data_IF_338958223564
#
_entry.id   IF_338958223564
#
_cell.length_a   1.000
_cell.length_b   1.000
_cell.length_c   1.000
_cell.angle_alpha   90.00
_cell.angle_beta   90.00
_cell.angle_gamma   90.00
#
_symmetry.space_group_name_H-M   'P 1'
#
loop_
_entity.id
_entity.type
_entity.pdbx_description
1 polymer ?
#
# COMPACT_ATOMS: atom_id res chain seq x y z
N UNK A 1 -12.92 -38.14 52.90
CA UNK A 1 -12.34 -39.58 52.18
C UNK A 1 -10.70 -38.81 51.88
N UNK A 2 -10.07 -38.65 52.21
CA UNK A 2 -8.43 -39.08 51.66
C UNK A 2 -8.45 -39.75 50.72
N UNK A 3 -7.42 -39.20 49.97
CA UNK A 3 -6.25 -40.03 48.75
C UNK A 3 -6.38 -39.12 47.63
N UNK A 4 -5.07 -38.99 47.00
CA UNK A 4 -2.95 -39.03 47.90
C UNK A 4 -2.62 -38.67 46.57
N UNK A 5 -1.76 -37.58 46.36
CA UNK A 5 -1.03 -37.47 45.63
C UNK A 5 0.12 -38.52 44.97
N UNK A 6 0.73 -38.41 43.73
CA UNK A 6 2.04 -39.25 43.33
C UNK A 6 2.01 -38.34 42.27
N UNK A 7 3.99 -37.79 42.83
CA UNK A 7 4.63 -37.30 41.29
C UNK A 7 6.05 -38.13 41.41
N UNK A 8 6.22 -38.18 39.89
CA UNK A 8 7.51 -39.11 40.35
C UNK A 8 8.83 -37.98 39.03
N UNK A 9 9.88 -37.30 39.96
CA UNK A 9 10.74 -37.06 39.70
C UNK A 9 12.17 -38.45 39.50
N UNK A 10 12.37 -38.02 38.16
CA UNK A 10 14.04 -38.29 38.36
C UNK A 10 14.28 -38.14 36.63
N UNK A 11 15.92 -37.57 36.57
CA UNK A 11 17.01 -37.45 36.86
C UNK A 11 17.69 -36.39 36.00
N UNK A 12 18.36 -35.42 36.18
CA UNK A 12 19.50 -34.99 35.58
C UNK A 12 20.30 -35.38 35.02
N UNK A 13 21.11 -35.62 34.18
CA UNK A 13 22.84 -35.52 34.01
C UNK A 13 23.36 -33.91 33.73
N UNK A 14 24.25 -33.37 34.08
CA UNK A 14 24.52 -32.49 34.18
C UNK A 14 26.33 -32.43 33.62
N UNK A 15 26.91 -30.99 33.04
CA UNK A 15 28.33 -31.15 32.72
C UNK A 15 28.67 -31.22 31.68
N UNK A 16 29.91 -30.06 30.40
CA UNK A 16 30.19 -28.78 31.44
C UNK A 16 29.66 -27.29 30.93
N UNK A 17 30.15 -26.38 31.14
CA UNK A 17 30.23 -25.10 30.80
C UNK A 17 31.88 -24.97 30.41
N UNK A 18 31.66 -24.39 29.17
CA UNK A 18 32.75 -23.54 28.69
C UNK A 18 31.98 -21.74 28.39
N UNK A 19 32.23 -20.33 28.64
CA UNK A 19 32.33 -19.34 28.53
C UNK A 19 33.02 -19.17 26.91
N UNK A 20 32.12 -18.91 25.91
CA UNK A 20 32.88 -17.81 25.23
C UNK A 20 32.15 -16.39 24.81
N UNK A 21 32.49 -15.49 25.17
CA UNK A 21 31.20 -14.28 25.02
C UNK A 21 31.36 -14.17 23.29
N UNK A 22 29.89 -14.09 22.54
CA UNK A 22 29.76 -13.46 21.62
C UNK A 22 29.28 -12.26 21.98
N UNK A 23 29.66 -11.36 20.88
CA UNK A 23 29.22 -10.27 21.09
C UNK A 23 28.28 -10.00 20.02
N UNK A 24 26.56 -9.74 20.20
CA UNK A 24 26.01 -9.66 19.49
C UNK A 24 25.98 -8.44 18.36
N UNK A 25 26.38 -8.03 17.17
CA UNK A 25 25.61 -7.25 16.66
C UNK A 25 24.02 -7.14 16.02
N UNK A 26 23.24 -6.25 16.76
CA UNK A 26 21.89 -6.64 15.47
C UNK A 26 22.24 -5.78 14.67
N UNK A 27 21.93 -6.26 13.41
CA UNK A 27 21.07 -5.76 12.74
C UNK A 27 20.38 -6.93 11.87
N UNK A 28 19.34 -7.15 11.86
CA UNK A 28 17.67 -7.02 10.82
C UNK A 28 17.95 -8.82 10.60
N UNK A 29 17.16 -9.27 11.74
CA UNK A 29 16.47 -10.60 11.16
C UNK A 29 16.55 -11.94 10.32
N UNK A 30 18.25 -12.31 10.43
CA UNK A 30 18.41 -12.94 9.61
C UNK A 30 19.01 -13.83 10.72
N UNK A 31 19.16 -15.38 10.96
CA UNK A 31 19.53 -16.58 11.24
C UNK A 31 20.53 -17.38 10.57
N UNK A 32 22.22 -17.34 10.29
CA UNK A 32 22.29 -17.95 9.85
C UNK A 32 23.44 -19.16 10.52
N UNK A 33 23.54 -20.32 10.14
CA UNK A 33 23.85 -21.54 10.94
C UNK A 33 25.07 -21.88 9.85
N UNK A 34 26.31 -21.31 10.56
CA UNK A 34 27.69 -22.20 9.65
C UNK A 34 28.28 -23.72 10.09
N UNK A 35 28.52 -24.56 9.37
CA UNK A 35 28.95 -25.60 9.59
C UNK A 35 30.26 -25.92 8.89
N UNK A 36 31.88 -25.99 9.31
CA UNK A 36 32.66 -26.33 9.27
C UNK A 36 33.55 -25.95 8.23
N UNK A 37 34.90 -25.99 8.04
CA UNK A 37 35.68 -25.01 7.46
C UNK A 37 37.16 -26.27 7.36
N UNK A 38 37.98 -27.07 6.20
CA UNK A 38 39.10 -27.48 6.40
C UNK A 38 39.78 -26.40 5.83
N UNK A 39 41.28 -26.43 6.27
CA UNK A 39 42.26 -25.81 6.12
C UNK A 39 43.08 -26.15 4.74
N UNK A 40 43.03 -25.53 3.70
CA UNK A 40 44.06 -25.80 2.83
C UNK A 40 43.45 -24.98 1.15
N UNK A 41 42.58 -24.77 1.02
CA UNK A 41 42.05 -24.44 -0.38
C UNK A 41 41.39 -23.08 -0.52
N UNK A 42 42.06 -22.21 -1.04
CA UNK A 42 41.88 -21.03 -2.37
C UNK A 42 39.81 -20.41 -2.57
N UNK A 43 39.29 -19.73 -1.45
CA UNK A 43 38.39 -19.42 -0.93
C UNK A 43 37.12 -18.98 -2.35
N UNK A 44 36.48 -20.44 -2.30
CA UNK A 44 34.90 -20.14 -2.59
C UNK A 44 34.79 -20.90 -1.07
N UNK A 45 33.65 -20.15 -0.31
CA UNK A 45 32.66 -20.51 0.65
C UNK A 45 31.04 -20.64 -0.27
N UNK A 46 30.54 -22.10 0.25
CA UNK A 46 29.73 -22.45 -0.20
C UNK A 46 28.42 -22.24 1.23
N UNK A 47 27.14 -21.21 0.75
CA UNK A 47 26.48 -20.71 1.87
C UNK A 47 25.27 -21.31 1.02
N UNK A 48 24.10 -21.78 1.45
CA UNK A 48 23.08 -22.26 1.48
C UNK A 48 21.60 -21.20 2.07
N UNK A 49 21.16 -20.45 0.97
CA UNK A 49 20.25 -19.69 1.65
C UNK A 49 18.81 -20.36 1.81
N UNK A 50 18.19 -19.98 2.89
CA UNK A 50 16.53 -20.87 2.77
C UNK A 50 15.58 -19.96 2.97
N UNK A 51 15.43 -20.17 1.99
CA UNK A 51 13.83 -19.39 1.25
C UNK A 51 12.72 -19.90 1.98
N UNK A 52 12.12 -19.27 3.13
CA UNK A 52 11.19 -19.49 4.04
C UNK A 52 9.71 -19.38 3.14
N UNK A 53 9.68 -18.51 2.26
CA UNK A 53 8.29 -18.42 1.28
C UNK A 53 7.98 -19.78 0.61
N UNK A 54 9.04 -20.61 0.08
CA UNK A 54 8.88 -21.68 -1.49
C UNK A 54 9.38 -23.19 -0.52
N UNK A 55 10.40 -23.33 0.53
CA UNK A 55 10.65 -24.31 0.91
C UNK A 55 11.60 -24.82 0.12
N UNK A 56 12.20 -24.13 -0.68
CA UNK A 56 13.55 -24.79 -1.59
C UNK A 56 14.54 -23.92 -1.17
N UNK A 57 15.88 -24.99 -1.31
CA UNK A 57 17.18 -24.57 -0.69
C UNK A 57 17.74 -24.83 -2.41
N UNK A 58 18.63 -22.94 -2.47
CA UNK A 58 19.22 -22.89 -3.70
C UNK A 58 20.86 -22.89 -3.08
N UNK A 59 21.64 -23.09 -3.91
CA UNK A 59 23.03 -22.73 -3.83
C UNK A 59 23.73 -21.74 -4.38
N UNK A 60 24.22 -21.02 -3.31
CA UNK A 60 25.11 -19.28 -3.41
C UNK A 60 26.51 -19.87 -3.21
N UNK A 61 27.20 -19.33 -4.54
CA UNK A 61 28.90 -19.16 -4.09
C UNK A 61 29.43 -18.20 -4.21
N UNK A 62 30.05 -17.62 -3.56
CA UNK A 62 30.96 -16.47 -3.17
C UNK A 62 32.26 -16.44 -3.62
N UNK A 63 32.55 -15.01 -4.18
CA UNK A 63 34.02 -14.38 -4.19
C UNK A 63 34.24 -13.35 -3.32
N UNK A 64 34.77 -13.23 -2.47
CA UNK A 64 35.34 -12.50 -1.99
C UNK A 64 34.58 -11.16 -1.01
N UNK A 65 33.16 -10.53 -2.17
CA UNK A 65 32.29 -9.88 -1.38
C UNK A 65 31.03 -9.36 -2.47
N UNK A 66 31.53 -10.24 -3.65
CA UNK A 66 30.12 -10.00 -4.44
C UNK A 66 29.43 -11.31 -4.85
N UNK A 67 27.73 -11.18 -5.10
CA UNK A 67 27.34 -12.64 -5.04
C UNK A 67 27.29 -12.77 -7.06
N UNK A 68 27.80 -13.61 -7.23
CA UNK A 68 27.68 -14.00 -8.36
C UNK A 68 26.74 -15.02 -9.18
N UNK A 69 25.55 -14.97 -8.56
CA UNK A 69 24.09 -16.02 -9.02
C UNK A 69 23.42 -14.52 -9.85
N UNK A 70 23.51 -14.89 -11.30
CA UNK A 70 21.98 -14.49 -12.20
C UNK A 70 21.00 -14.46 -11.42
N UNK A 71 20.94 -13.31 -10.80
CA UNK A 71 19.54 -12.53 -10.12
C UNK A 71 19.04 -12.43 -11.39
N UNK A 72 17.68 -13.08 -11.97
CA UNK A 72 16.36 -13.05 -12.51
C UNK A 72 15.85 -11.60 -12.42
N UNK A 73 15.59 -10.90 -13.45
CA UNK A 73 15.35 -9.28 -14.09
C UNK A 73 14.13 -9.11 -13.00
N UNK A 74 13.29 -9.79 -12.34
CA UNK A 74 12.03 -9.87 -11.90
C UNK A 74 12.45 -9.08 -10.14
N UNK A 75 13.66 -10.15 -9.70
CA UNK A 75 13.98 -10.21 -8.24
C UNK A 75 14.94 -7.89 -8.16
N UNK A 76 15.64 -8.21 -9.17
CA UNK A 76 16.28 -6.55 -8.96
C UNK A 76 15.40 -5.81 -8.95
N UNK A 77 14.17 -5.70 -10.00
CA UNK A 77 12.89 -4.94 -9.35
C UNK A 77 12.24 -4.56 -8.17
N UNK A 78 12.15 -5.87 -7.36
CA UNK A 78 11.47 -6.30 -6.31
C UNK A 78 12.47 -5.31 -5.29
N UNK A 79 13.46 -5.33 -5.21
CA UNK A 79 14.55 -4.52 -4.50
C UNK A 79 15.19 -3.74 -4.59
N UNK A 80 14.61 -2.93 -6.19
CA UNK A 80 14.78 -1.59 -6.32
C UNK A 80 13.47 -0.54 -5.80
N UNK A 81 12.76 -1.31 -5.52
CA UNK A 81 10.99 -0.12 -5.36
C UNK A 81 11.06 -0.49 -4.17
N UNK A 82 11.62 -0.89 -3.49
CA UNK A 82 11.39 -0.35 -1.70
C UNK A 82 12.25 0.48 -0.92
N UNK A 83 13.17 1.05 -1.97
CA UNK A 83 14.40 2.24 -0.95
C UNK A 83 14.59 3.26 -2.13
N UNK A 84 13.54 4.31 -2.08
CA UNK A 84 14.03 5.75 -2.68
C UNK A 84 12.48 6.20 -3.40
N UNK A 85 11.55 6.47 -2.65
CA UNK A 85 10.11 7.04 -3.00
C UNK A 85 10.56 8.87 -2.85
N UNK A 86 11.31 9.10 -2.07
CA UNK A 86 12.14 10.21 -1.47
C UNK A 86 13.47 10.49 -2.22
N UNK A 87 13.64 10.74 -3.11
CA UNK A 87 14.61 11.05 -3.24
C UNK A 87 14.56 12.88 -3.51
N UNK A 88 13.93 13.56 -2.42
CA UNK A 88 13.98 15.05 -2.53
C UNK A 88 12.43 15.45 -3.27
N UNK A 89 11.55 14.60 -2.65
CA UNK A 89 10.47 15.36 -3.26
C UNK A 89 8.90 15.42 -2.90
N UNK A 90 8.59 16.47 -2.93
CA UNK A 90 6.82 15.99 -2.39
C UNK A 90 5.93 14.57 -3.26
N UNK A 91 5.59 13.69 -2.27
CA UNK A 91 4.63 12.67 -3.28
C UNK A 91 3.17 13.36 -3.29
N UNK A 92 2.76 12.98 -4.27
CA UNK A 92 1.63 13.74 -4.82
C UNK A 92 0.63 12.36 -5.43
N UNK A 93 -0.46 12.23 -4.53
CA UNK A 93 -1.56 11.09 -4.52
C UNK A 93 -2.83 11.52 -5.14
N UNK A 94 -3.23 10.86 -6.30
CA UNK A 94 -4.62 11.28 -7.21
C UNK A 94 -5.13 10.84 -7.18
N UNK A 95 -7.05 11.27 -6.61
CA UNK A 95 -8.08 10.29 -6.76
C UNK A 95 -8.40 10.00 -7.87
N UNK A 96 -8.71 8.70 -8.19
CA UNK A 96 -9.58 8.32 -9.48
C UNK A 96 -10.21 7.57 -9.98
N UNK A 97 -11.14 7.51 -10.28
CA UNK A 97 -12.60 6.58 -10.52
C UNK A 97 -12.71 5.67 -11.96
N UNK A 98 -11.53 5.76 -13.34
CA UNK A 98 -11.34 4.99 -14.03
C UNK A 98 -10.35 5.17 -14.74
N UNK A 99 -10.41 3.87 -15.73
CA UNK A 99 -9.04 3.89 -16.43
C UNK A 99 -8.22 5.10 -16.69
N UNK A 100 -9.38 5.66 -17.58
CA UNK A 100 -8.86 6.65 -18.57
C UNK A 100 -8.09 7.89 -17.50
N UNK A 101 -8.58 8.37 -16.35
CA UNK A 101 -8.67 8.67 -15.17
C UNK A 101 -6.96 8.18 -14.54
N UNK A 102 -7.19 6.92 -14.23
CA UNK A 102 -5.60 6.49 -14.06
C UNK A 102 -4.31 7.09 -14.80
N UNK A 103 -4.63 6.76 -16.07
CA UNK A 103 -3.95 6.89 -17.45
C UNK A 103 -2.97 8.62 -17.33
N UNK A 104 -4.13 9.49 -17.24
CA UNK A 104 -3.88 11.18 -17.28
C UNK A 104 -3.48 11.25 -15.67
N UNK A 105 -3.78 10.79 -14.55
CA UNK A 105 -2.49 11.10 -13.66
C UNK A 105 -1.14 10.50 -13.57
N UNK A 106 -0.92 9.19 -14.29
CA UNK A 106 0.37 8.72 -14.45
C UNK A 106 1.12 9.82 -15.28
N UNK A 107 0.36 10.02 -16.46
CA UNK A 107 0.86 11.15 -17.79
C UNK A 107 0.99 12.79 -17.14
N UNK A 108 0.21 12.79 -15.93
CA UNK A 108 0.37 14.10 -15.10
C UNK A 108 1.63 14.05 -14.44
N UNK A 109 2.08 12.84 -14.16
CA UNK A 109 3.67 13.02 -13.21
C UNK A 109 2.81 12.61 -11.58
N UNK A 110 1.56 12.07 -11.22
CA UNK A 110 1.30 11.54 -10.25
C UNK A 110 2.46 10.41 -9.35
N UNK A 111 2.39 10.35 -8.35
CA UNK A 111 3.66 9.69 -7.98
C UNK A 111 3.11 8.35 -7.45
N UNK A 112 1.61 8.43 -7.11
CA UNK A 112 0.45 7.40 -7.18
C UNK A 112 -0.76 7.75 -6.88
N UNK A 113 -1.70 6.63 -6.93
CA UNK A 113 -3.38 7.00 -7.14
C UNK A 113 -3.93 6.06 -6.08
N UNK A 114 -4.96 6.92 -5.72
CA UNK A 114 -6.05 6.23 -4.98
C UNK A 114 -7.26 5.66 -5.92
N UNK A 115 -7.29 4.67 -6.05
CA UNK A 115 -8.63 4.21 -6.87
C UNK A 115 -9.85 4.35 -5.78
N UNK A 116 -11.08 5.06 -6.19
CA UNK A 116 -12.02 4.86 -5.74
C UNK A 116 -13.30 4.37 -6.45
N UNK A 117 -14.59 3.99 -6.30
CA UNK A 117 -15.89 4.16 -6.97
C UNK A 117 -16.30 5.49 -6.20
N UNK A 118 -18.06 5.66 -6.96
CA UNK A 118 -18.55 7.10 -6.87
C UNK A 118 -18.29 8.17 -5.82
N UNK A 119 -16.90 9.14 -6.92
CA UNK A 119 -16.66 9.94 -5.49
C UNK A 119 -16.86 11.82 -5.82
N UNK A 120 -18.61 11.34 -5.74
CA UNK A 120 -19.66 12.70 -5.93
C UNK A 120 -19.99 12.28 -4.22
N UNK A 121 -19.35 10.78 -4.06
CA UNK A 121 -19.73 10.59 -2.46
C UNK A 121 -18.58 10.13 -1.52
N UNK A 122 -17.52 11.24 -2.46
CA UNK A 122 -16.18 11.16 -1.69
C UNK A 122 -15.72 10.02 -1.21
N UNK A 123 -15.65 8.91 -2.38
CA UNK A 123 -14.75 7.90 -2.66
C UNK A 123 -15.98 6.70 -2.10
N UNK A 124 -15.60 5.52 -2.98
CA UNK A 124 -16.91 4.44 -2.24
C UNK A 124 -15.55 3.21 -2.93
N UNK A 125 -15.58 2.35 -2.38
CA UNK A 125 -14.94 0.64 -2.81
C UNK A 125 -15.03 0.85 -4.38
N UNK A 126 -14.23 0.76 -5.49
CA UNK A 126 -14.27 0.38 -6.78
C UNK A 126 -14.93 -1.21 -7.01
N UNK A 127 -14.96 -1.16 -8.11
CA UNK A 127 -15.37 -2.94 -8.97
C UNK A 127 -14.13 -3.20 -9.23
N UNK A 128 -13.84 -4.77 -8.72
CA UNK A 128 -12.63 -5.16 -8.81
C UNK A 128 -11.71 -5.42 -10.42
N UNK A 129 -13.07 -5.45 -11.48
CA UNK A 129 -12.85 -4.85 -12.57
C UNK A 129 -12.01 -3.96 -13.06
N UNK A 130 -12.41 -2.77 -12.72
CA UNK A 130 -11.50 -1.57 -12.52
C UNK A 130 -10.09 -1.24 -12.48
N UNK A 131 -9.97 -2.17 -10.92
CA UNK A 131 -8.59 -2.33 -10.69
C UNK A 131 -7.85 -3.04 -11.40
N UNK A 132 -8.35 -4.02 -11.86
CA UNK A 132 -7.39 -5.15 -12.64
C UNK A 132 -6.99 -4.87 -14.09
N UNK A 133 -7.71 -3.44 -14.86
CA UNK A 133 -7.73 -3.44 -15.89
C UNK A 133 -6.90 -1.98 -15.65
N UNK A 134 -6.90 -1.23 -14.61
CA UNK A 134 -5.94 -0.10 -13.85
C UNK A 134 -4.86 -0.95 -14.15
N UNK A 135 -4.09 -1.88 -13.08
CA UNK A 135 -3.06 -2.19 -13.23
C UNK A 135 -2.36 -2.74 -14.35
N UNK A 136 -3.10 -3.17 -15.47
CA UNK A 136 -2.68 -3.42 -16.89
C UNK A 136 -2.21 -1.95 -17.14
N UNK A 137 -2.92 -0.77 -17.00
CA UNK A 137 -2.11 0.47 -17.98
C UNK A 137 -1.19 1.24 -17.40
N UNK A 138 -1.26 1.39 -15.63
CA UNK A 138 -0.56 2.01 -14.91
C UNK A 138 1.18 1.11 -14.59
N UNK A 139 1.48 1.88 -14.35
CA UNK A 139 2.95 1.42 -13.02
C UNK A 139 3.14 1.75 -11.97
N UNK A 140 2.96 3.15 -11.84
CA UNK A 140 2.51 4.11 -10.49
C UNK A 140 2.25 3.39 -9.67
N UNK A 141 2.55 3.07 -8.44
CA UNK A 141 1.41 2.25 -7.32
C UNK A 141 0.30 3.08 -7.06
N UNK A 142 -0.94 1.48 -6.89
CA UNK A 142 -2.01 2.31 -7.02
C UNK A 142 -3.00 1.35 -5.75
N UNK A 143 -3.63 2.46 -4.96
CA UNK A 143 -4.03 1.98 -3.63
C UNK A 143 -5.46 2.48 -4.25
N UNK A 144 -6.09 1.25 -3.05
CA UNK A 144 -7.84 0.62 -2.72
C UNK A 144 -8.23 1.41 -1.95
N UNK A 145 -9.51 2.19 -2.11
CA UNK A 145 -10.22 2.50 -1.38
C UNK A 145 -11.27 1.38 -0.56
N UNK A 146 -11.04 1.37 0.59
CA UNK A 146 -12.26 0.14 1.39
C UNK A 146 -13.17 1.10 1.89
N UNK A 147 -14.64 1.19 1.46
CA UNK A 147 -15.31 1.99 1.82
C UNK A 147 -16.94 1.78 0.97
N UNK A 148 -17.62 0.68 1.98
CA UNK A 148 -18.93 0.05 1.34
C UNK A 148 -19.92 1.22 0.83
N UNK A 149 -19.80 2.00 1.81
CA UNK A 149 -20.82 3.48 1.65
C UNK A 149 -20.70 4.93 1.46
N UNK A 150 -21.38 5.71 1.06
CA UNK A 150 -21.27 7.35 1.30
C UNK A 150 -21.46 7.54 3.25
N UNK A 151 -21.24 9.14 3.27
CA UNK A 151 -22.08 8.99 4.66
C UNK A 151 -20.60 9.12 5.79
N UNK A 152 -21.40 8.54 7.27
CA UNK A 152 -20.37 8.19 8.35
C UNK A 152 -19.05 7.56 7.57
N UNK A 153 -18.47 6.88 8.69
CA UNK A 153 -17.15 6.29 9.01
C UNK A 153 -17.93 5.28 10.41
N UNK A 154 -19.06 5.20 10.70
CA UNK A 154 -19.33 4.34 11.34
C UNK A 154 -20.32 3.29 11.00
N UNK A 155 -19.55 1.83 10.56
CA UNK A 155 -19.86 0.71 10.34
C UNK A 155 -20.74 -0.14 11.01
N UNK A 156 -21.71 -1.05 10.54
CA UNK A 156 -22.65 -2.13 11.13
C UNK A 156 -21.68 -3.05 10.90
N UNK A 157 -21.77 -4.48 12.34
CA UNK A 157 -20.96 -5.38 11.81
C UNK A 157 -20.71 -6.40 10.36
N UNK A 158 -21.87 -6.20 9.52
CA UNK A 158 -22.25 -6.74 8.29
C UNK A 158 -21.45 -5.49 7.02
N UNK A 159 -21.23 -4.67 7.26
CA UNK A 159 -20.60 -3.55 6.51
C UNK A 159 -19.26 -3.56 6.81
N UNK A 160 -18.68 -3.90 7.93
CA UNK A 160 -17.11 -4.80 8.53
C UNK A 160 -16.85 -6.10 7.65
N UNK A 161 -17.59 -7.06 7.86
CA UNK A 161 -17.52 -8.26 6.72
C UNK A 161 -17.68 -8.01 5.26
N UNK A 162 -18.17 -6.88 5.04
CA UNK A 162 -17.66 -6.62 3.48
C UNK A 162 -16.38 -6.04 3.32
N UNK A 163 -16.40 -5.11 4.14
CA UNK A 163 -14.83 -4.28 4.10
C UNK A 163 -13.84 -5.52 3.94
N UNK A 164 -13.76 -6.08 4.93
CA UNK A 164 -12.86 -7.59 5.08
C UNK A 164 -12.72 -8.47 3.76
N UNK A 165 -13.94 -8.55 3.18
CA UNK A 165 -14.41 -9.31 2.22
C UNK A 165 -12.95 -8.26 0.73
N UNK A 166 -13.74 -7.02 0.63
CA UNK A 166 -12.98 -6.49 -0.48
C UNK A 166 -11.23 -6.18 -0.16
N UNK A 167 -11.10 -6.15 1.36
CA UNK A 167 -9.75 -6.26 1.55
C UNK A 167 -8.78 -7.68 1.13
N UNK A 168 -9.43 -8.72 0.70
CA UNK A 168 -8.60 -10.02 0.47
C UNK A 168 -8.67 -9.63 -1.20
N UNK A 169 -10.22 -9.21 -1.62
CA UNK A 169 -10.26 -9.19 -3.00
C UNK A 169 -9.20 -8.63 -3.34
N UNK A 170 -9.06 -7.02 -3.15
CA UNK A 170 -8.32 -5.99 -3.36
C UNK A 170 -6.82 -6.80 -3.69
N UNK A 171 -6.32 -7.01 -2.49
CA UNK A 171 -4.75 -7.83 -2.71
C UNK A 171 -4.67 -9.14 -3.09
N UNK A 172 -5.74 -9.54 -3.73
CA UNK A 172 -5.93 -10.55 -4.79
C UNK A 172 -5.63 -10.25 -6.23
N UNK A 173 -6.29 -9.06 -6.65
CA UNK A 173 -6.10 -8.15 -8.19
C UNK A 173 -5.23 -7.39 -8.08
N UNK A 174 -4.30 -7.42 -7.32
CA UNK A 174 -2.65 -6.15 -7.38
C UNK A 174 -2.31 -4.79 -6.21
N UNK A 175 -3.66 -5.28 -5.51
CA UNK A 175 -3.79 -3.34 -4.70
C UNK A 175 -2.27 -3.00 -4.26
N UNK A 176 -1.31 -2.56 -4.51
CA UNK A 176 -0.40 -1.73 -3.73
C UNK A 176 -0.42 -1.42 -2.26
N UNK A 177 -1.08 -1.08 -2.12
CA UNK A 177 -1.98 -0.41 -0.22
C UNK A 177 -3.03 -0.18 -0.80
N UNK A 178 -4.23 0.13 0.79
CA UNK A 178 -5.32 0.16 0.95
C UNK A 178 -5.89 1.34 1.61
N UNK A 179 -6.75 1.83 1.45
CA UNK A 179 -7.05 2.99 2.21
C UNK A 179 -8.44 2.82 2.72
N UNK A 180 -8.81 3.32 4.17
CA UNK A 180 -10.09 2.90 4.94
C UNK A 180 -9.77 4.31 6.00
N UNK A 181 -11.02 4.03 6.70
CA UNK A 181 -11.11 5.28 8.25
C UNK A 181 -12.41 4.64 9.00
N UNK A 182 -12.36 4.26 9.93
CA UNK A 182 -13.91 3.73 11.32
C UNK A 182 -13.60 4.89 12.20
N UNK A 183 -14.44 4.92 12.14
CA UNK A 183 -15.17 6.60 13.68
C UNK A 183 -16.01 5.93 14.54
N UNK A 184 -15.85 5.83 15.70
CA UNK A 184 -16.87 5.16 16.86
C UNK A 184 -17.94 6.57 16.96
N UNK A 185 -19.15 6.49 17.26
CA UNK A 185 -20.25 7.32 17.53
C UNK A 185 -20.29 8.63 18.23
N UNK A 186 -18.65 8.87 19.02
CA UNK A 186 -18.45 10.05 19.54
C UNK A 186 -17.43 10.97 18.52
N UNK A 187 -17.22 10.53 17.46
CA UNK A 187 -16.19 10.82 16.53
C UNK A 187 -14.91 10.80 16.96
N UNK A 188 -14.32 9.56 17.33
CA UNK A 188 -12.99 9.51 17.81
C UNK A 188 -12.80 7.76 16.58
N UNK A 189 -11.46 8.04 16.72
CA UNK A 189 -10.94 6.90 15.58
C UNK A 189 -11.25 5.37 16.30
N UNK A 190 -11.96 4.44 16.07
CA UNK A 190 -12.07 3.04 16.09
C UNK A 190 -10.90 2.75 16.13
N UNK A 191 -10.46 2.38 17.32
CA UNK A 191 -9.11 1.47 17.14
C UNK A 191 -9.01 0.31 17.17
N UNK A 192 -9.98 -0.81 17.85
CA UNK A 192 -10.01 -1.86 17.70
C UNK A 192 -10.59 -2.07 15.99
N UNK A 193 -11.56 -1.72 15.33
CA UNK A 193 -11.85 -1.82 13.78
C UNK A 193 -10.51 -1.86 13.43
N UNK A 194 -10.21 -0.53 13.47
CA UNK A 194 -9.14 -0.11 12.27
C UNK A 194 -7.80 -1.28 12.44
N UNK A 195 -7.47 -1.85 14.33
CA UNK A 195 -6.51 -2.56 14.17
C UNK A 195 -7.02 -3.61 13.64
N UNK A 196 -7.53 -4.34 13.32
CA UNK A 196 -8.58 -5.60 13.02
C UNK A 196 -8.14 -5.74 11.45
N UNK A 197 -8.65 -4.31 10.69
CA UNK A 197 -8.61 -4.51 9.32
C UNK A 197 -7.17 -4.25 8.76
N UNK A 198 -6.54 -3.25 9.21
CA UNK A 198 -4.68 -3.06 9.55
C UNK A 198 -3.93 -4.91 9.09
N UNK A 199 -4.39 -5.75 10.28
CA UNK A 199 -3.76 -6.83 10.29
C UNK A 199 -4.00 -7.26 9.21
N UNK A 200 -5.54 -7.58 8.61
CA UNK A 200 -5.77 -7.93 7.15
C UNK A 200 -5.30 -7.61 5.85
N UNK A 201 -4.75 -6.06 5.86
CA UNK A 201 -4.28 -5.47 4.96
C UNK A 201 -2.87 -6.13 4.52
N UNK A 202 -2.08 -6.54 5.71
CA UNK A 202 -0.31 -6.63 5.77
C UNK A 202 -0.14 -8.17 5.03
N UNK A 203 1.25 -7.73 4.06
CA UNK A 203 1.47 -6.47 4.11
C UNK A 203 1.76 -5.35 3.56
N UNK A 204 0.58 -5.03 3.05
CA UNK A 204 0.46 -3.84 2.13
C UNK A 204 0.19 -2.63 3.27
N UNK A 205 1.01 -1.53 2.75
CA UNK A 205 0.63 -0.74 3.47
C UNK A 205 -0.76 0.04 3.56
N UNK A 206 -1.55 0.71 4.29
CA UNK A 206 -2.38 1.21 4.75
C UNK A 206 -2.44 3.20 4.90
N UNK A 207 -3.17 4.03 4.56
CA UNK A 207 -3.46 4.99 4.53
C UNK A 207 -4.71 5.24 5.40
N UNK A 208 -5.32 5.96 6.35
CA UNK A 208 -5.99 6.59 7.07
C UNK A 208 -6.75 7.57 6.27
N UNK A 209 -7.50 7.79 5.85
CA UNK A 209 -8.27 8.82 5.03
C UNK A 209 -9.29 9.77 5.88
N UNK A 210 -8.88 11.07 5.50
CA UNK A 210 -9.41 12.39 5.35
C UNK A 210 -9.45 13.16 4.40
N UNK A 211 -10.77 14.02 3.62
CA UNK A 211 -10.33 14.60 2.72
C UNK A 211 -10.78 16.17 2.97
N UNK A 212 -9.52 16.77 3.05
CA UNK A 212 -9.47 18.19 2.78
C UNK A 212 -9.23 18.27 1.49
N UNK A 213 -10.13 18.94 0.39
CA UNK A 213 -9.59 19.51 -1.06
C UNK A 213 -8.15 20.35 -1.15
N UNK A 214 -7.31 19.95 -1.95
CA UNK A 214 -6.27 20.47 -2.64
C UNK A 214 -6.48 20.83 -3.49
N UNK A 215 -6.21 21.88 -4.59
CA UNK A 215 -6.16 22.54 -5.66
C UNK A 215 -4.80 23.20 -5.79
N UNK A 216 -4.67 23.69 -6.98
CA UNK A 216 -3.46 24.52 -7.77
C UNK A 216 -3.35 26.01 -6.73
N UNK A 217 -4.24 26.48 -6.35
CA UNK A 217 -4.07 27.93 -5.58
C UNK A 217 -4.07 27.83 -4.34
N UNK A 218 -4.20 26.17 -3.58
CA UNK A 218 -3.74 26.03 -2.31
C UNK A 218 -3.18 25.28 -1.69
N UNK A 219 -2.24 24.63 -2.54
CA UNK A 219 -1.43 23.45 -2.60
C UNK A 219 0.10 24.30 -1.73
N UNK A 220 0.47 24.97 -2.07
CA UNK A 220 2.38 25.91 -1.29
C UNK A 220 1.91 26.00 -0.59
N UNK A 221 0.43 26.98 0.42
CA UNK A 221 0.05 27.41 1.69
C UNK A 221 -0.12 26.48 2.65
N UNK A 222 -0.42 24.86 1.68
CA UNK A 222 -0.76 23.91 2.43
C UNK A 222 0.61 23.24 2.92
N UNK A 223 1.35 23.23 1.83
CA UNK A 223 3.04 22.13 1.98
C UNK A 223 3.34 22.80 3.21
N UNK A 224 3.75 24.75 2.89
CA UNK A 224 4.86 25.55 3.83
C UNK A 224 4.23 25.19 5.06
N UNK A 225 2.93 25.60 5.02
CA UNK A 225 2.51 25.77 6.53
C UNK A 225 2.04 24.28 7.22
N UNK A 226 1.98 23.49 6.98
CA UNK A 226 2.23 21.46 7.70
C UNK A 226 3.49 21.13 7.61
N UNK A 227 4.29 21.46 6.75
CA UNK A 227 5.35 20.61 6.73
C UNK A 227 5.08 19.10 6.17
N UNK A 228 3.69 18.95 5.52
CA UNK A 228 3.47 17.52 4.96
C UNK A 228 4.30 17.23 3.76
N UNK A 229 5.03 15.85 4.11
CA UNK A 229 5.74 15.81 2.67
C UNK A 229 5.01 14.39 1.68
N UNK A 230 3.65 14.08 1.89
CA UNK A 230 2.76 13.70 0.96
C UNK A 230 1.62 14.88 0.94
N UNK A 231 0.96 14.76 -0.31
CA UNK A 231 -0.46 15.40 -0.41
C UNK A 231 -1.77 14.76 -1.15
N UNK A 232 -2.73 14.78 -1.25
CA UNK A 232 -4.26 14.14 -1.88
C UNK A 232 -4.60 14.85 -2.58
N UNK A 233 -4.71 15.08 -4.11
CA UNK A 233 -5.64 15.90 -4.95
C UNK A 233 -6.54 15.10 -5.71
N UNK A 234 -7.69 15.67 -6.42
CA UNK A 234 -8.34 15.10 -7.32
C UNK A 234 -8.17 15.12 -8.60
N UNK A 235 -7.76 16.91 -8.59
CA UNK A 235 -7.11 17.13 -10.16
C UNK A 235 -8.03 17.08 -11.49
N UNK A 236 -9.53 16.97 -11.08
CA UNK A 236 -10.92 16.37 -12.10
C UNK A 236 -10.82 18.14 -13.29
N UNK A 237 -11.30 17.93 -14.37
CA UNK A 237 -12.49 18.89 -14.48
C UNK A 237 -13.42 18.23 -15.42
N UNK A 238 -14.42 18.45 -15.90
CA UNK A 238 -15.62 18.53 -16.29
C UNK A 238 -15.87 18.22 -17.56
N UNK A 239 -16.07 17.17 -18.29
CA UNK A 239 -16.27 17.39 -19.60
C UNK A 239 -17.61 16.77 -19.79
N UNK A 240 -18.10 17.13 -21.85
CA UNK A 240 -19.40 17.07 -22.35
C UNK A 240 -19.31 15.56 -22.75
N UNK A 241 -20.60 15.05 -22.65
CA UNK A 241 -20.74 13.88 -23.54
C UNK A 241 -20.96 13.96 -24.53
N UNK A 242 -19.97 12.85 -25.35
CA UNK A 242 -20.26 13.15 -26.74
C UNK A 242 -21.59 12.60 -27.61
N UNK A 243 -22.82 12.25 -26.41
CA UNK A 243 -24.10 12.40 -26.32
C UNK A 243 -24.65 13.63 -27.39
N UNK A 244 -25.05 13.02 -29.02
CA UNK A 244 -25.80 14.05 -29.97
C UNK A 244 -27.16 14.58 -29.46
N UNK A 245 -28.13 13.19 -29.23
CA UNK A 245 -29.77 13.04 -28.59
C UNK A 245 -29.21 13.30 -27.20
N UNK A 246 -29.96 13.84 -26.71
CA UNK A 246 -30.12 14.87 -25.10
C UNK A 246 -31.55 14.53 -24.35
N UNK A 247 -31.97 13.86 -23.90
CA UNK A 247 -33.00 13.52 -22.98
C UNK A 247 -33.16 14.69 -22.02
N UNK A 248 -33.69 15.97 -21.51
CA UNK A 248 -33.24 16.49 -20.61
C UNK A 248 -34.52 16.12 -19.66
N UNK A 249 -35.45 15.34 -19.60
CA UNK A 249 -36.67 15.34 -18.80
C UNK A 249 -36.33 14.20 -17.93
N UNK A 250 -35.63 13.37 -18.22
CA UNK A 250 -35.11 12.19 -17.54
C UNK A 250 -33.77 12.57 -16.32
N UNK A 251 -33.96 11.95 -14.98
CA UNK A 251 -32.68 11.96 -14.05
C UNK A 251 -32.95 10.68 -13.58
N UNK A 252 -31.38 10.25 -13.14
CA UNK A 252 -31.07 8.73 -13.15
C UNK A 252 -30.85 8.90 -11.51
N UNK A 253 -30.63 9.89 -10.95
CA UNK A 253 -29.71 10.07 -9.58
C UNK A 253 -30.84 10.75 -8.66
N UNK A 254 -30.79 11.04 -7.58
CA UNK A 254 -31.34 11.23 -6.37
C UNK A 254 -31.75 13.32 -6.90
N UNK A 255 -30.63 13.97 -7.05
CA UNK A 255 -30.44 15.27 -7.14
C UNK A 255 -30.51 16.02 -8.49
N UNK A 256 -31.24 17.23 -8.97
CA UNK A 256 -31.62 17.42 -9.77
C UNK A 256 -30.56 18.31 -10.38
N UNK A 257 -29.87 18.50 -9.92
CA UNK A 257 -28.43 19.72 -10.01
C UNK A 257 -27.45 20.00 -10.97
N UNK A 258 -27.24 17.70 -11.33
CA UNK A 258 -26.03 17.57 -11.92
C UNK A 258 -26.38 17.12 -13.33
N UNK A 259 -25.81 17.87 -14.12
CA UNK A 259 -25.94 17.14 -15.89
C UNK A 259 -25.88 15.95 -15.51
N UNK A 260 -26.41 15.05 -16.44
CA UNK A 260 -26.20 13.28 -16.45
C UNK A 260 -25.19 13.35 -17.46
N UNK A 261 -25.27 14.34 -18.27
CA UNK A 261 -24.08 14.49 -19.78
C UNK A 261 -23.03 15.02 -19.35
N UNK A 262 -22.44 15.92 -18.03
CA UNK A 262 -21.22 15.89 -17.57
C UNK A 262 -20.01 14.51 -16.80
N UNK A 263 -19.02 14.38 -17.55
CA UNK A 263 -18.26 13.63 -17.28
C UNK A 263 -17.24 13.90 -16.35
N UNK A 264 -16.45 14.05 -15.17
CA UNK A 264 -15.28 14.26 -14.60
C UNK A 264 -14.48 13.72 -14.75
N UNK A 265 -13.28 13.81 -15.32
CA UNK A 265 -12.41 13.07 -15.66
C UNK A 265 -10.60 13.80 -15.29
N UNK A 266 -9.75 12.92 -14.59
CA UNK A 266 -8.97 13.80 -14.36
C UNK A 266 -7.92 14.11 -15.51
N UNK A 267 -7.84 15.40 -15.16
CA UNK A 267 -7.35 16.68 -16.18
C UNK A 267 -5.38 16.35 -16.22
N UNK A 268 -4.71 16.14 -16.83
CA UNK A 268 -3.30 15.77 -17.45
C UNK A 268 -2.58 17.28 -17.25
N UNK A 269 -3.59 18.56 -17.04
CA UNK A 269 -2.66 19.99 -17.29
C UNK A 269 -2.46 20.03 -15.84
N UNK A 270 -3.29 19.82 -15.34
CA UNK A 270 -3.93 20.28 -13.45
C UNK A 270 -3.18 19.21 -12.95
N UNK A 271 -2.88 18.27 -12.89
CA UNK A 271 -1.60 17.15 -12.28
C UNK A 271 -0.36 17.72 -12.77
N UNK A 272 -0.09 17.87 -14.07
CA UNK A 272 1.49 18.49 -14.04
C UNK A 272 1.57 20.17 -13.85
N UNK A 273 0.18 20.88 -13.38
CA UNK A 273 0.79 21.95 -12.94
C UNK A 273 1.09 21.81 -11.48
N UNK A 274 0.23 20.75 -10.70
CA UNK A 274 0.34 20.32 -9.26
C UNK A 274 2.08 19.67 -8.72
N UNK A 275 2.09 18.91 -9.58
CA UNK A 275 3.54 18.89 -9.79
C UNK A 275 4.83 19.52 -9.95
N UNK A 276 4.27 20.47 -10.58
CA UNK A 276 5.19 21.88 -10.77
C UNK A 276 5.79 22.32 -9.49
N UNK A 277 4.45 22.91 -9.23
CA UNK A 277 4.37 23.74 -7.69
C UNK A 277 4.78 22.97 -6.49
N UNK A 278 4.85 21.30 -6.60
CA UNK A 278 5.18 20.84 -5.62
C UNK A 278 6.85 20.23 -5.42
N UNK A 279 7.48 20.68 -6.96
CA UNK A 279 8.75 20.54 -6.83
C UNK A 279 9.53 21.94 -6.62
N UNK A 280 8.89 22.74 -7.03
CA UNK A 280 9.15 24.45 -6.90
C UNK A 280 9.44 24.69 -5.02
N UNK A 281 8.89 24.07 -4.82
CA UNK A 281 8.68 24.33 -2.85
C UNK A 281 9.94 23.82 -2.58
N UNK A 282 10.77 23.05 -2.97
CA UNK A 282 12.61 22.62 -2.47
C UNK A 282 13.20 22.65 -2.87
N UNK A 283 13.10 24.18 -3.70
CA UNK A 283 14.29 24.63 -4.32
C UNK A 283 14.23 26.41 -4.12
#
# INVERSE_FOLDING_TARGET
>A
MKRQRASSERKRARIPSRKAALKLVQTGGLRTRCVGSNPGATTYRRATVFNLINNKSLPVVYNGQQCLASVTPHIKTLLRNFRSGAANGFLMEVCVDSVESAINAERGGADRIELCSSLLEGGTTPSMGVLQVVKQCVQIPVFVMIRPRGGDFLYSDREVEVMKADIHLAKLYGADGLVFGALTEDGHIDKELCMSLVALCRPLPVTFHRGGGITDRNLQRILEGSGAAEFHCSARSARDSGMKFRNSSVVMGASLSSSEYSIKVTDVTQVRTLTAIAKNILV
#
